data_IF_159388756474
#
_entry.id   IF_159388756474
#
_cell.length_a   1.000
_cell.length_b   1.000
_cell.length_c   1.000
_cell.angle_alpha   90.00
_cell.angle_beta   90.00
_cell.angle_gamma   90.00
#
_symmetry.space_group_name_H-M   'P 1'
#
loop_
_entity.id
_entity.type
_entity.pdbx_description
1 polymer ?
#
# COMPACT_ATOMS: atom_id res chain seq x y z
N UNK A 1 -0.54 -22.99 8.88
CA UNK A 1 -0.34 -21.29 8.54
C UNK A 1 -1.59 -20.16 8.61
N UNK A 2 -1.82 -19.57 9.30
CA UNK A 2 -2.58 -18.51 9.52
C UNK A 2 -3.03 -18.15 7.64
N UNK A 3 -4.61 -18.41 8.08
CA UNK A 3 -5.44 -17.98 6.63
C UNK A 3 -5.76 -16.45 6.79
N UNK A 4 -4.66 -16.02 6.56
CA UNK A 4 -5.00 -14.38 6.37
C UNK A 4 -5.52 -14.08 4.99
N UNK A 5 -6.75 -13.27 5.22
CA UNK A 5 -7.35 -12.55 4.17
C UNK A 5 -7.25 -11.24 3.71
N UNK A 6 -7.05 -10.90 2.89
CA UNK A 6 -7.32 -9.48 2.50
C UNK A 6 -7.91 -8.99 1.55
N UNK A 7 -8.79 -8.21 2.03
CA UNK A 7 -9.90 -7.58 1.07
C UNK A 7 -9.24 -6.21 1.00
N UNK A 8 -9.41 -5.54 -0.48
CA UNK A 8 -9.00 -4.17 -1.28
C UNK A 8 -10.06 -3.64 -1.33
N UNK A 9 -10.40 -2.56 -0.51
CA UNK A 9 -11.61 -1.74 -0.60
C UNK A 9 -11.48 -0.65 -1.51
N UNK A 10 -11.80 -0.10 -2.68
CA UNK A 10 -11.60 0.62 -3.53
C UNK A 10 -12.67 2.17 -2.90
N UNK A 11 -12.27 3.23 -2.87
CA UNK A 11 -12.25 4.27 -2.03
C UNK A 11 -12.42 5.21 -2.95
N UNK A 12 -12.96 6.38 -2.89
CA UNK A 12 -12.88 7.78 -3.42
C UNK A 12 -13.09 7.25 -5.16
N UNK A 13 -12.00 7.97 -5.40
CA UNK A 13 -12.25 7.71 -7.11
C UNK A 13 -11.31 6.48 -8.06
N UNK A 14 -10.25 6.48 -6.61
CA UNK A 14 -9.34 5.14 -7.31
C UNK A 14 -8.24 4.99 -6.07
N UNK A 15 -8.63 5.18 -4.74
CA UNK A 15 -8.23 4.78 -3.44
C UNK A 15 -8.17 3.63 -2.81
N UNK A 16 -7.06 2.35 -2.59
CA UNK A 16 -7.49 1.21 -2.11
C UNK A 16 -7.08 1.82 -0.08
N UNK A 17 -7.93 1.08 0.33
CA UNK A 17 -7.76 0.84 2.14
C UNK A 17 -7.93 -0.41 1.72
N UNK A 18 -7.62 -1.46 3.08
CA UNK A 18 -7.10 -2.44 3.01
C UNK A 18 -8.12 -3.09 4.05
N UNK A 19 -8.77 -4.36 3.96
CA UNK A 19 -9.08 -4.97 5.60
C UNK A 19 -8.36 -6.49 5.47
N UNK A 20 -7.46 -6.54 6.30
CA UNK A 20 -6.75 -7.76 6.64
C UNK A 20 -7.62 -8.41 8.11
N UNK A 21 -8.34 -10.14 7.85
CA UNK A 21 -8.56 -10.57 8.33
C UNK A 21 -8.48 -12.12 8.29
N UNK A 22 -8.88 -12.58 9.66
CA UNK A 22 -8.98 -14.62 9.22
C UNK A 22 -10.36 -15.43 9.61
N UNK A 23 -10.96 -15.77 8.72
CA UNK A 23 -11.98 -16.80 9.06
C UNK A 23 -12.12 -17.42 10.61
N UNK A 24 -11.49 -17.54 11.16
CA UNK A 24 -11.12 -17.62 12.65
C UNK A 24 -11.55 -17.30 13.87
N UNK A 25 -11.68 -15.61 13.85
CA UNK A 25 -11.41 -15.06 14.73
C UNK A 25 -12.56 -13.98 14.13
N UNK A 26 -12.96 -13.23 14.92
CA UNK A 26 -13.69 -11.59 14.43
C UNK A 26 -12.86 -10.20 14.65
N UNK A 27 -11.19 -10.96 14.93
CA UNK A 27 -10.82 -9.43 14.63
C UNK A 27 -10.03 -9.06 13.14
N UNK A 28 -9.47 -7.79 13.61
CA UNK A 28 -9.31 -7.11 11.56
C UNK A 28 -8.11 -6.17 11.76
N UNK A 29 -8.05 -5.70 10.98
CA UNK A 29 -6.87 -4.46 10.90
C UNK A 29 -6.87 -4.02 9.19
N UNK A 30 -7.41 -2.76 9.66
CA UNK A 30 -7.61 -1.34 8.51
C UNK A 30 -6.56 -1.00 7.96
N UNK A 31 -6.05 -0.66 7.07
CA UNK A 31 -5.05 0.23 6.48
C UNK A 31 -5.64 1.32 5.35
N UNK A 32 -4.96 2.47 5.79
CA UNK A 32 -5.15 3.73 4.93
C UNK A 32 -6.62 3.86 4.98
N UNK A 33 -7.35 4.00 5.77
CA UNK A 33 -9.03 4.57 5.59
C UNK A 33 -9.16 5.58 4.87
N UNK A 34 -9.50 5.77 3.66
CA UNK A 34 -9.79 7.06 3.00
C UNK A 34 -11.20 7.33 3.89
N UNK A 35 -12.52 6.18 3.51
CA UNK A 35 -13.65 7.03 3.99
C UNK A 35 -14.02 5.70 4.85
N UNK A 36 -14.77 5.98 5.93
CA UNK A 36 -15.26 5.15 7.07
C UNK A 36 -16.63 4.30 6.62
N UNK A 37 -17.69 4.60 5.93
CA UNK A 37 -19.16 4.21 6.04
C UNK A 37 -18.69 2.95 5.00
N UNK A 38 -18.13 3.24 4.13
CA UNK A 38 -17.99 1.91 3.43
C UNK A 38 -17.00 0.79 4.30
N UNK A 39 -16.02 0.82 4.99
CA UNK A 39 -15.47 0.19 5.88
C UNK A 39 -16.37 -0.99 7.11
N UNK A 40 -17.21 0.55 7.32
CA UNK A 40 -18.16 -0.10 8.57
C UNK A 40 -19.70 -1.29 8.25
N UNK A 41 -19.40 -0.71 7.00
CA UNK A 41 -20.46 -1.96 6.48
C UNK A 41 -20.15 -2.95 5.94
N UNK A 42 -18.98 -3.35 5.39
CA UNK A 42 -18.22 -5.03 5.49
C UNK A 42 -17.60 -5.22 6.33
N UNK A 43 -17.17 -4.60 7.53
CA UNK A 43 -17.14 -5.29 8.78
C UNK A 43 -18.53 -5.83 9.56
N UNK A 44 -19.29 -4.86 9.33
CA UNK A 44 -20.47 -5.46 10.18
C UNK A 44 -21.32 -6.80 9.24
N UNK A 45 -21.18 -6.52 7.71
CA UNK A 45 -22.04 -7.85 7.24
C UNK A 45 -20.92 -9.09 7.28
N UNK A 46 -19.43 -8.73 7.58
CA UNK A 46 -18.83 -9.67 8.23
C UNK A 46 -18.63 -10.23 9.62
N UNK A 47 -19.20 -9.38 10.53
CA UNK A 47 -19.14 -9.97 11.76
C UNK A 47 -17.89 -9.62 12.06
N UNK A 48 -17.27 -8.82 11.53
CA UNK A 48 -15.41 -8.22 12.00
C UNK A 48 -15.52 -7.08 12.69
N UNK A 49 -14.55 -7.16 13.51
CA UNK A 49 -13.96 -5.58 15.11
C UNK A 49 -13.02 -5.26 14.17
N UNK A 50 -12.42 -4.04 13.68
CA UNK A 50 -11.14 -3.70 13.72
C UNK A 50 -10.22 -3.49 15.31
N UNK A 51 -9.23 -3.95 15.51
CA UNK A 51 -8.53 -3.97 16.33
C UNK A 51 -7.36 -3.06 16.41
N UNK A 52 -7.06 -2.70 14.84
CA UNK A 52 -5.82 -1.88 14.56
C UNK A 52 -6.66 -1.51 13.37
N UNK A 53 -6.08 0.06 13.21
CA UNK A 53 -5.64 1.19 12.14
C UNK A 53 -4.62 1.17 11.54
N UNK A 54 -4.15 1.52 10.62
CA UNK A 54 -2.67 1.62 10.35
C UNK A 54 -2.43 2.82 9.10
N UNK A 55 -1.76 3.96 9.34
CA UNK A 55 -1.67 5.11 8.62
C UNK A 55 -0.33 4.96 7.85
N UNK A 56 -0.76 5.66 6.55
CA UNK A 56 1.05 5.11 6.30
C UNK A 56 1.20 6.86 6.02
N UNK A 57 0.97 7.59 5.76
CA UNK A 57 1.31 8.92 5.84
C UNK A 57 -0.34 9.73 5.72
N UNK A 58 0.15 10.98 6.30
CA UNK A 58 -1.28 12.11 6.88
C UNK A 58 -1.93 12.52 5.90
N UNK A 59 -2.13 12.84 4.16
CA UNK A 59 -3.01 13.18 3.19
C UNK A 59 -3.94 12.12 3.65
N UNK A 60 -5.32 13.48 3.59
CA UNK A 60 -6.89 13.18 3.77
C UNK A 60 -7.16 11.42 2.89
N UNK A 61 -6.98 11.80 1.72
CA UNK A 61 -7.61 10.44 1.29
C UNK A 61 -6.79 9.22 1.88
N UNK A 62 -5.84 9.00 2.82
CA UNK A 62 -5.35 7.97 3.38
C UNK A 62 -6.00 8.01 5.06
N UNK A 63 -6.35 9.05 5.48
CA UNK A 63 -6.74 9.41 7.17
C UNK A 63 -8.53 9.41 7.16
N UNK A 64 -8.80 10.00 6.18
CA UNK A 64 -10.55 11.22 6.50
C UNK A 64 -11.47 10.53 7.39
N UNK A 65 -11.14 8.62 7.04
CA UNK A 65 -12.11 7.65 7.61
C UNK A 65 -11.56 7.65 8.88
N UNK A 66 -10.66 7.52 9.49
CA UNK A 66 -10.34 7.17 10.92
C UNK A 66 -10.73 7.59 12.16
N UNK A 67 -11.35 8.99 11.71
CA UNK A 67 -12.14 9.58 13.01
C UNK A 67 -13.36 8.95 12.75
N UNK A 68 -13.94 8.88 12.03
CA UNK A 68 -15.56 7.88 11.80
C UNK A 68 -15.29 6.46 12.80
N UNK A 69 -14.47 6.09 12.08
CA UNK A 69 -13.55 4.36 12.83
C UNK A 69 -13.64 4.58 14.27
N UNK A 70 -12.95 5.60 14.74
CA UNK A 70 -12.59 5.58 16.29
C UNK A 70 -13.60 5.78 16.57
N UNK A 71 -14.87 6.52 16.48
CA UNK A 71 -16.30 7.24 16.84
C UNK A 71 -17.11 5.43 16.91
N UNK A 72 -17.00 4.51 16.09
CA UNK A 72 -17.94 3.80 15.69
C UNK A 72 -17.33 2.44 16.26
N UNK A 73 -15.72 2.68 16.84
CA UNK A 73 -15.16 1.12 17.49
C UNK A 73 -14.03 1.76 18.44
N UNK A 74 -14.43 2.54 19.72
CA UNK A 74 -13.75 2.87 21.08
C UNK A 74 -12.33 2.10 21.11
N UNK A 75 -12.28 0.93 20.97
CA UNK A 75 -11.20 0.39 21.73
C UNK A 75 -10.54 0.06 20.19
N UNK A 76 -10.72 0.51 19.20
CA UNK A 76 -8.91 0.30 18.04
C UNK A 76 -8.24 1.44 18.40
N UNK A 77 -7.05 0.07 18.31
CA UNK A 77 -5.57 1.48 18.49
C UNK A 77 -5.02 1.88 17.02
N UNK A 78 -4.95 2.82 16.89
CA UNK A 78 -4.75 4.08 15.86
C UNK A 78 -3.26 3.85 15.59
N UNK A 79 -2.28 3.38 14.71
CA UNK A 79 -0.94 3.42 14.44
C UNK A 79 -0.67 4.62 13.19
N UNK A 80 0.24 5.59 13.39
CA UNK A 80 0.22 6.38 12.38
C UNK A 80 1.88 7.45 12.66
N UNK A 81 2.47 7.69 11.52
CA UNK A 81 4.00 8.19 11.54
C UNK A 81 3.60 9.44 11.84
N UNK A 82 2.57 10.77 11.95
CA UNK A 82 2.27 11.76 12.42
C UNK A 82 1.24 11.73 12.97
N UNK A 83 0.70 12.65 14.49
CA UNK A 83 -0.26 13.09 14.80
C UNK A 83 -1.30 13.26 13.69
N UNK A 84 -2.97 12.83 14.34
CA UNK A 84 -3.97 12.78 13.46
C UNK A 84 -4.81 13.67 14.29
N UNK A 85 -5.31 15.14 13.89
CA UNK A 85 -6.11 15.91 14.29
C UNK A 85 -7.36 15.38 15.33
N UNK A 86 -7.34 16.06 16.73
CA UNK A 86 -8.27 14.98 17.36
C UNK A 86 -8.63 13.58 17.61
N UNK A 87 -7.34 12.75 17.27
CA UNK A 87 -7.54 11.49 17.38
C UNK A 87 -5.95 11.04 18.21
N UNK A 88 -6.71 10.09 19.26
CA UNK A 88 -5.50 9.24 19.98
C UNK A 88 -4.74 8.46 19.15
N UNK A 89 -3.40 8.33 19.21
CA UNK A 89 -2.37 7.60 18.23
C UNK A 89 -1.38 6.68 19.27
N UNK A 90 -0.84 5.93 18.56
CA UNK A 90 0.40 5.18 18.78
C UNK A 90 1.16 5.68 18.02
N UNK A 91 1.79 6.52 17.85
CA UNK A 91 3.20 7.10 16.99
C UNK A 91 3.98 5.88 16.72
N UNK A 92 4.19 5.55 15.45
CA UNK A 92 5.33 4.43 14.59
C UNK A 92 6.31 5.21 14.15
N UNK A 93 7.30 4.46 13.99
CA UNK A 93 8.64 4.77 13.04
C UNK A 93 9.60 3.62 12.77
N UNK A 94 10.82 4.42 11.90
CA UNK A 94 11.69 3.29 10.98
C UNK A 94 12.04 2.50 12.01
N UNK A 95 11.99 1.19 12.27
CA UNK A 95 12.74 -0.03 12.75
C UNK A 95 11.67 -0.52 13.43
N UNK A 96 10.61 -0.04 13.85
CA UNK A 96 9.24 -0.40 14.54
C UNK A 96 8.99 -1.93 14.27
N UNK A 97 8.54 -2.73 15.32
CA UNK A 97 7.84 -4.14 14.81
C UNK A 97 6.55 -3.86 16.15
N UNK A 98 5.32 -4.03 14.75
CA UNK A 98 4.30 -4.03 15.88
C UNK A 98 3.66 -5.60 15.98
N UNK A 99 3.38 -6.03 16.81
CA UNK A 99 2.79 -7.19 16.91
C UNK A 99 0.97 -6.88 17.00
N UNK A 100 0.66 -7.82 15.79
CA UNK A 100 -0.75 -7.78 15.98
C UNK A 100 -1.98 -9.14 16.15
N UNK A 101 -2.87 -9.61 17.00
CA UNK A 101 -3.25 -10.40 16.69
C UNK A 101 -2.96 -11.44 15.89
N UNK A 102 -3.30 -10.72 14.20
CA UNK A 102 -3.05 -11.74 12.98
C UNK A 102 -2.00 -12.13 12.67
N UNK A 103 -0.76 -10.98 12.63
CA UNK A 103 0.53 -10.86 12.23
C UNK A 103 1.60 -9.47 13.40
N UNK A 104 2.76 -9.60 12.32
CA UNK A 104 3.40 -8.51 12.75
C UNK A 104 4.12 -7.76 11.80
N UNK A 105 3.91 -6.79 11.67
CA UNK A 105 4.63 -5.71 11.21
C UNK A 105 5.93 -4.36 11.14
N UNK A 106 6.75 -5.17 10.49
CA UNK A 106 7.86 -3.86 10.45
C UNK A 106 8.07 -3.08 9.62
N UNK A 107 7.94 -1.59 10.57
CA UNK A 107 7.90 -0.21 9.86
C UNK A 107 9.49 0.10 9.36
N UNK A 108 9.27 0.81 8.18
CA UNK A 108 10.20 1.34 7.02
C UNK A 108 9.86 3.07 7.25
N UNK A 109 10.68 3.85 7.46
CA UNK A 109 10.33 4.78 7.25
C UNK A 109 10.81 5.50 5.16
N UNK A 110 9.95 5.99 4.71
CA UNK A 110 9.93 6.37 3.08
C UNK A 110 9.91 7.20 2.51
N UNK A 111 10.57 8.57 2.91
CA UNK A 111 9.89 10.20 2.98
C UNK A 111 10.38 10.31 1.27
N UNK A 112 9.93 11.02 0.73
CA UNK A 112 9.80 11.79 -0.74
C UNK A 112 8.47 12.28 -0.77
N UNK A 113 7.58 11.52 -1.12
CA UNK A 113 5.55 11.37 -1.08
C UNK A 113 5.81 12.78 -0.07
N UNK A 114 5.57 12.30 0.95
CA UNK A 114 5.41 12.78 1.90
C UNK A 114 7.04 12.51 3.23
N UNK A 115 6.86 13.83 4.25
CA UNK A 115 8.01 13.27 4.89
C UNK A 115 7.76 12.50 5.89
N UNK A 116 6.61 12.24 6.60
CA UNK A 116 6.52 11.08 7.38
C UNK A 116 6.20 9.67 6.90
N UNK A 117 6.23 9.93 5.44
CA UNK A 117 5.70 8.33 4.57
C UNK A 117 6.13 7.55 5.55
N UNK A 118 5.67 6.53 5.37
CA UNK A 118 5.83 4.68 5.91
C UNK A 118 5.59 3.92 4.65
N UNK A 119 6.18 2.53 5.73
CA UNK A 119 6.20 1.02 4.59
C UNK A 119 5.70 0.19 5.63
N UNK A 120 4.41 -1.08 5.32
CA UNK A 120 4.35 -2.02 6.34
C UNK A 120 4.53 -2.89 5.96
N UNK A 121 5.60 -3.68 6.56
CA UNK A 121 6.11 -5.09 6.19
C UNK A 121 5.72 -6.28 6.74
N UNK A 122 4.96 -7.38 6.35
CA UNK A 122 4.86 -8.44 6.93
C UNK A 122 5.58 -9.97 6.24
N UNK A 123 7.05 -10.22 6.14
CA UNK A 123 7.82 -10.79 5.87
C UNK A 123 7.51 -12.35 6.26
N UNK A 124 6.36 -12.31 6.92
CA UNK A 124 5.89 -14.19 7.57
C UNK A 124 5.15 -14.33 6.24
N UNK A 125 4.19 -13.38 6.11
CA UNK A 125 3.00 -13.33 5.21
C UNK A 125 3.38 -12.85 3.82
N UNK A 126 4.41 -12.51 3.78
CA UNK A 126 4.57 -11.88 2.34
C UNK A 126 3.96 -10.72 1.96
N UNK A 127 3.73 -9.96 2.48
CA UNK A 127 2.68 -8.52 2.35
C UNK A 127 3.32 -7.20 2.63
N UNK A 128 3.33 -6.87 1.40
CA UNK A 128 4.10 -4.97 1.58
C UNK A 128 3.24 -3.95 1.21
N UNK A 129 2.45 -2.95 2.41
CA UNK A 129 1.73 -1.81 2.21
C UNK A 129 2.57 -0.56 2.03
N UNK A 130 2.66 -0.56 0.66
CA UNK A 130 3.57 0.80 -0.03
C UNK A 130 3.17 2.35 0.31
N UNK A 131 1.87 2.25 0.52
CA UNK A 131 1.17 3.90 0.34
C UNK A 131 1.48 4.29 -0.94
N UNK A 132 2.00 5.39 -0.88
CA UNK A 132 2.07 6.21 -2.39
C UNK A 132 3.40 6.47 -2.48
N UNK A 133 4.59 5.39 -2.04
CA UNK A 133 5.78 5.83 -2.42
C UNK A 133 6.27 4.69 -3.33
N UNK A 134 5.28 3.50 -3.88
CA UNK A 134 5.65 2.59 -5.21
C UNK A 134 3.94 2.52 -5.67
N UNK A 135 4.06 2.58 -7.25
CA UNK A 135 3.03 1.73 -7.76
C UNK A 135 3.16 0.98 -8.82
N UNK A 136 2.28 0.43 -9.05
CA UNK A 136 2.70 -0.90 -10.65
C UNK A 136 3.27 0.37 -11.80
N UNK A 137 4.20 -0.26 -12.34
CA UNK A 137 5.48 1.12 -12.89
C UNK A 137 5.66 2.33 -12.50
N UNK A 138 5.55 2.72 -11.88
CA UNK A 138 5.53 3.93 -11.18
C UNK A 138 5.95 4.09 -10.16
N UNK A 139 5.84 5.74 -9.60
CA UNK A 139 6.51 6.03 -7.96
C UNK A 139 5.52 7.02 -7.53
N UNK A 140 5.15 7.23 -6.35
CA UNK A 140 4.72 8.58 -5.99
C UNK A 140 5.37 10.00 -6.36
N UNK A 141 4.14 11.01 -6.02
CA UNK A 141 5.33 11.98 -6.79
C UNK A 141 5.77 12.71 -5.07
N UNK A 142 6.16 13.63 -5.24
CA UNK A 142 7.44 14.32 -4.32
C UNK A 142 6.51 15.66 -4.13
N UNK A 143 5.71 15.92 -3.19
CA UNK A 143 5.36 16.75 -2.54
C UNK A 143 5.96 17.81 -1.36
N UNK A 144 6.02 16.95 -0.21
CA UNK A 144 7.18 17.86 0.40
C UNK A 144 8.76 17.01 0.83
N UNK A 145 9.22 16.10 -0.18
CA UNK A 145 10.47 15.07 0.42
C UNK A 145 11.04 15.71 -0.91
N UNK A 146 12.88 15.36 -1.19
CA UNK A 146 13.27 15.54 -2.19
C UNK A 146 13.33 14.15 -3.24
N UNK A 147 14.26 14.63 -3.88
CA UNK A 147 14.18 13.44 -5.27
C UNK A 147 15.31 12.65 -4.47
N UNK A 148 15.91 12.72 -3.53
CA UNK A 148 17.21 11.98 -2.88
C UNK A 148 16.66 11.29 -1.91
N UNK A 149 16.07 12.04 -1.31
CA UNK A 149 14.83 11.17 -0.06
C UNK A 149 13.89 9.92 -0.73
N UNK A 150 13.05 10.26 -1.71
CA UNK A 150 12.70 9.34 -2.46
C UNK A 150 13.62 8.32 -3.01
N UNK A 151 14.33 8.41 -3.83
CA UNK A 151 15.18 7.61 -4.49
C UNK A 151 15.89 6.55 -3.41
N UNK A 152 16.25 7.12 -2.17
CA UNK A 152 16.47 6.16 -1.04
C UNK A 152 15.74 5.63 -0.54
N UNK A 153 14.56 5.91 -0.50
CA UNK A 153 13.04 5.19 0.47
C UNK A 153 12.66 4.17 -0.75
N UNK A 154 12.22 4.19 -2.40
CA UNK A 154 12.90 3.66 -3.19
C UNK A 154 13.89 2.45 -3.19
N UNK A 155 14.80 2.51 -2.77
CA UNK A 155 16.17 1.69 -3.28
C UNK A 155 15.89 0.74 -1.51
N UNK A 156 15.62 1.28 -0.37
CA UNK A 156 15.26 0.08 0.66
C UNK A 156 13.96 -0.58 -0.03
N UNK A 157 12.90 0.08 -0.37
CA UNK A 157 12.07 -1.46 -1.41
C UNK A 157 12.67 -2.44 -1.88
N UNK A 158 13.93 -1.87 -2.93
CA UNK A 158 14.56 -2.58 -4.00
C UNK A 158 15.41 -3.62 -3.09
N UNK A 159 15.58 -3.30 -2.24
CA UNK A 159 16.38 -4.53 -1.21
C UNK A 159 15.61 -5.70 -0.52
N UNK A 160 14.06 -5.12 -0.53
CA UNK A 160 13.47 -6.25 0.12
C UNK A 160 13.10 -7.66 -0.71
N UNK A 161 12.53 -8.88 0.30
CA UNK A 161 12.68 -10.18 -0.56
C UNK A 161 11.46 -10.12 -2.25
N UNK A 162 11.80 -10.92 -3.02
CA UNK A 162 11.34 -10.66 -4.36
C UNK A 162 9.51 -10.93 -4.09
N UNK A 163 9.28 -12.22 -3.43
CA UNK A 163 7.84 -12.53 -3.26
C UNK A 163 7.38 -12.12 -2.47
N UNK A 164 7.57 -11.08 -2.02
CA UNK A 164 6.79 -9.67 -1.46
C UNK A 164 5.37 -9.51 -2.09
N UNK A 165 4.19 -9.40 -1.75
CA UNK A 165 3.24 -8.93 -2.70
C UNK A 165 2.55 -7.27 -1.67
N UNK A 166 2.61 -6.93 -3.42
CA UNK A 166 2.82 -5.31 -2.87
C UNK A 166 1.33 -4.73 -3.37
N UNK A 167 0.71 -3.64 -1.92
CA UNK A 167 0.03 -3.46 -1.98
C UNK A 167 -0.10 -1.67 -1.94
N UNK A 168 -0.29 -0.82 -2.71
CA UNK A 168 -0.55 0.57 -2.77
C UNK A 168 -1.18 1.10 -2.68
N UNK A 169 -1.70 2.88 -2.53
CA UNK A 169 -2.36 3.68 -2.21
C UNK A 169 -3.22 3.50 -3.12
N UNK A 170 -3.52 3.59 -4.31
CA UNK A 170 -3.80 3.85 -5.73
C UNK A 170 -3.95 3.18 -6.98
N UNK A 171 -5.14 3.10 -7.78
CA UNK A 171 -5.02 2.28 -9.21
C UNK A 171 -4.58 3.25 -9.92
N UNK A 172 -2.93 4.00 -10.21
CA UNK A 172 -2.08 4.55 -11.28
C UNK A 172 -2.25 3.68 -12.30
N UNK A 173 -1.77 2.13 -12.39
CA UNK A 173 -1.17 1.03 -13.73
C UNK A 173 -1.53 1.63 -14.99
N UNK A 174 -2.68 2.28 -15.23
CA UNK A 174 -3.12 2.40 -16.90
C UNK A 174 -2.27 3.71 -16.94
N UNK A 175 -2.48 5.19 -15.80
CA UNK A 175 -1.90 6.15 -16.64
C UNK A 175 -0.43 6.26 -16.29
N UNK A 176 0.15 5.30 -14.97
CA UNK A 176 1.59 4.79 -15.35
C UNK A 176 2.20 4.35 -16.76
N UNK A 177 1.13 3.20 -17.14
CA UNK A 177 2.04 2.12 -18.48
C UNK A 177 1.80 3.14 -19.81
N UNK A 178 0.85 3.67 -19.81
CA UNK A 178 0.33 5.36 -20.99
C UNK A 178 1.73 5.98 -20.99
N UNK A 179 2.48 6.56 -19.57
CA UNK A 179 3.53 7.31 -19.26
C UNK A 179 5.05 6.81 -20.28
N UNK A 180 5.16 5.41 -19.49
CA UNK A 180 5.83 4.56 -20.31
C UNK A 180 6.11 4.47 -21.53
N UNK A 181 4.71 3.78 -22.41
CA UNK A 181 4.67 3.99 -23.36
C UNK A 181 5.13 5.25 -24.42
N UNK A 182 4.76 6.33 -23.55
CA UNK A 182 5.40 7.54 -24.51
C UNK A 182 6.90 7.45 -24.24
N UNK A 183 7.58 7.36 -22.79
CA UNK A 183 9.09 7.60 -23.06
C UNK A 183 10.06 6.47 -23.24
N UNK A 184 9.39 5.24 -23.23
CA UNK A 184 10.33 4.16 -24.28
C UNK A 184 9.92 4.04 -25.70
N UNK A 185 8.98 4.14 -25.98
CA UNK A 185 8.23 3.76 -27.61
C UNK A 185 8.01 2.11 -27.34
N UNK A 186 9.01 1.97 -28.39
CA UNK A 186 8.45 0.25 -28.90
C UNK A 186 8.98 -0.69 -27.32
N UNK A 187 8.43 -1.52 -26.85
CA UNK A 187 9.29 -1.90 -25.99
C UNK A 187 8.71 -2.90 -25.60
N UNK A 188 9.55 -4.30 -25.49
CA UNK A 188 9.03 -5.72 -25.87
C UNK A 188 8.27 -6.28 -24.04
N UNK A 189 9.32 -5.79 -23.23
CA UNK A 189 9.13 -5.92 -21.93
C UNK A 189 7.64 -4.89 -21.52
N UNK A 190 7.87 -4.14 -21.79
CA UNK A 190 6.59 -2.67 -21.36
C UNK A 190 5.27 -3.84 -22.36
N UNK A 191 5.43 -3.92 -23.32
CA UNK A 191 4.46 -4.87 -24.09
C UNK A 191 3.87 -6.60 -23.42
N UNK A 192 4.37 -7.01 -22.45
CA UNK A 192 4.14 -8.29 -21.86
C UNK A 192 3.59 -7.89 -20.40
N UNK A 193 4.46 -6.85 -20.47
CA UNK A 193 3.34 -6.52 -18.36
C UNK A 193 2.11 -5.65 -18.93
N UNK A 194 2.23 -5.13 -19.99
CA UNK A 194 0.62 -4.10 -20.73
C UNK A 194 -0.14 -5.62 -21.09
N UNK A 195 -0.13 -6.54 -21.10
CA UNK A 195 -0.55 -7.81 -21.59
C UNK A 195 -1.04 -8.55 -20.69
N UNK A 196 -0.56 -8.27 -19.21
CA UNK A 196 -0.76 -9.52 -18.16
C UNK A 196 -1.31 -8.00 -17.03
N UNK A 197 -1.45 -6.93 -17.05
CA UNK A 197 -2.15 -5.92 -16.61
C UNK A 197 -3.25 -5.85 -17.17
N UNK A 198 -3.63 -5.81 -18.33
CA UNK A 198 -5.03 -5.69 -18.56
C UNK A 198 -5.51 -7.03 -18.42
N UNK A 199 -5.45 -8.61 -18.17
CA UNK A 199 -5.85 -9.18 -17.95
C UNK A 199 -6.20 -9.17 -16.40
N UNK A 200 -4.87 -9.18 -15.35
CA UNK A 200 -5.57 -9.18 -14.66
C UNK A 200 -6.94 -7.77 -14.34
N UNK A 201 -6.54 -6.32 -14.83
CA UNK A 201 -8.15 -5.25 -14.47
C UNK A 201 -9.05 -6.28 -14.56
N UNK A 202 -9.27 -7.25 -16.44
CA UNK A 202 -10.23 -7.58 -16.81
C UNK A 202 -10.92 -8.39 -15.71
N UNK A 203 -9.86 -9.59 -15.07
CA UNK A 203 -10.30 -10.61 -14.53
C UNK A 203 -10.92 -10.25 -13.21
N UNK A 204 -10.16 -9.25 -12.79
CA UNK A 204 -10.33 -8.64 -11.17
C UNK A 204 -10.52 -7.25 -10.75
N UNK A 205 -10.71 -6.52 -11.60
CA UNK A 205 -10.61 -5.28 -11.73
C UNK A 205 -10.09 -4.24 -10.43
N UNK A 206 -8.56 -5.02 -10.91
CA UNK A 206 -7.67 -4.01 -10.14
C UNK A 206 -6.46 -5.00 -10.44
N UNK A 207 -5.10 -3.95 -10.82
CA UNK A 207 -3.70 -4.49 -10.82
C UNK A 207 -3.50 -4.54 -9.61
N UNK A 208 -3.54 -4.67 -8.37
CA UNK A 208 -2.60 -5.11 -7.31
C UNK A 208 -3.57 -6.14 -6.72
N UNK A 209 -3.29 -7.46 -6.13
CA UNK A 209 -1.36 -7.17 -5.24
C UNK A 209 -0.67 -7.36 -6.90
N UNK A 210 0.35 -6.63 -6.91
CA UNK A 210 1.72 -6.89 -7.78
C UNK A 210 2.57 -8.01 -6.87
N UNK A 211 3.80 -8.65 -8.03
CA UNK A 211 5.02 -9.06 -6.72
C UNK A 211 6.14 -8.48 -7.05
N UNK A 212 6.55 -8.05 -5.89
CA UNK A 212 7.70 -7.34 -5.64
C UNK A 212 8.89 -7.37 -7.01
N UNK A 213 9.39 -8.96 -6.80
CA UNK A 213 10.42 -9.34 -7.80
C UNK A 213 10.16 -8.82 -9.65
N UNK A 214 8.18 -8.54 -9.89
CA UNK A 214 8.62 -8.92 -11.24
C UNK A 214 8.32 -6.99 -11.58
N UNK A 215 7.84 -6.44 -10.31
CA UNK A 215 7.99 -5.09 -10.45
C UNK A 215 9.36 -4.25 -10.60
N UNK A 216 10.82 -4.99 -9.71
CA UNK A 216 12.03 -4.93 -9.94
C UNK A 216 12.60 -5.29 -11.18
N UNK A 217 11.58 -5.42 -12.15
CA UNK A 217 11.91 -5.71 -13.41
C UNK A 217 11.86 -4.97 -14.37
N UNK A 218 10.49 -4.47 -14.25
CA UNK A 218 9.73 -3.70 -15.01
C UNK A 218 9.15 -2.11 -14.65
N UNK A 219 9.76 -1.95 -13.55
CA UNK A 219 9.10 -0.50 -12.65
C UNK A 219 11.04 -0.01 -13.02
N UNK A 220 11.07 1.56 -13.83
CA UNK A 220 12.36 2.41 -13.85
C UNK A 220 12.18 3.33 -12.97
N UNK A 221 11.63 3.41 -12.37
CA UNK A 221 11.25 4.02 -11.21
C UNK A 221 11.82 3.39 -9.78
N UNK A 222 11.49 2.26 -9.69
CA UNK A 222 12.09 1.26 -8.51
C UNK A 222 13.32 0.92 -9.12
N UNK A 223 13.89 0.26 -10.10
CA UNK A 223 14.94 0.16 -10.46
C UNK A 223 15.52 0.69 -11.76
N UNK A 224 16.07 1.40 -11.41
CA UNK A 224 16.91 2.61 -12.85
C UNK A 224 17.60 1.65 -14.34
N UNK A 225 18.26 0.51 -13.43
CA UNK A 225 19.00 -0.76 -14.20
C UNK A 225 18.38 -1.52 -15.07
N UNK A 226 16.83 -1.63 -14.60
CA UNK A 226 15.76 -2.94 -14.96
C UNK A 226 16.11 -3.31 -16.20
N UNK A 227 15.40 -4.62 -16.76
CA UNK A 227 15.30 -5.07 -17.89
C UNK A 227 14.69 -4.13 -18.73
N UNK A 228 13.48 -3.34 -18.81
CA UNK A 228 12.86 -2.49 -19.05
C UNK A 228 13.44 -1.56 -19.82
N UNK A 229 14.32 -0.81 -18.69
CA UNK A 229 15.11 0.37 -19.24
C UNK A 229 16.33 0.35 -19.89
N UNK A 230 16.78 -1.09 -19.95
CA UNK A 230 17.86 -1.48 -21.19
C UNK A 230 17.79 -1.92 -22.01
N UNK A 231 16.46 -1.68 -22.57
CA UNK A 231 15.83 -1.83 -23.97
C UNK A 231 15.75 -0.56 -24.65
#
# INVERSE_FOLDING_TARGET
MTDLKIEIINQLNDNYSYLIFNNNNSSSIIIDPAEDEKIIKILEKKKLKPEYIFVTHHHDDHTSGVLGLAKQYPQVQIYSPSELSSIEINQISNGDKIGTILNEFQIFSTPGHTLDHIVLCDTKNKLLFVGDVLFRLGCGRIFEGTIEQMHNSLNKILNLSDDLKVYCGHEYTLNNLKFLENVLGHNVILENTKKQILEDLNLKNKSIPFILGDEKKSNPFLNPECEMASE
#
